data_IF_724353245072
#
_entry.id   IF_724353245072
#
_cell.length_a   1.000
_cell.length_b   1.000
_cell.length_c   1.000
_cell.angle_alpha   90.00
_cell.angle_beta   90.00
_cell.angle_gamma   90.00
#
_symmetry.space_group_name_H-M   'P 1'
#
loop_
_entity.id
_entity.type
_entity.pdbx_description
1 polymer ?
#
# COMPACT_ATOMS: atom_id res chain seq x y z
N UNK A 1 -3.21 10.53 2.94
CA UNK A 1 -3.28 10.16 1.08
C UNK A 1 -2.23 9.08 0.84
N UNK A 2 -2.35 8.54 -0.27
CA UNK A 2 -1.16 7.11 -0.23
C UNK A 2 -0.22 7.61 -1.80
N UNK A 3 0.90 7.43 -1.55
CA UNK A 3 1.64 7.40 -2.83
C UNK A 3 2.33 6.18 -3.03
N UNK A 4 2.30 5.64 -4.77
CA UNK A 4 2.59 4.65 -5.03
C UNK A 4 4.03 4.66 -5.86
N UNK A 5 5.42 3.94 -5.43
CA UNK A 5 6.78 3.84 -5.95
C UNK A 5 6.86 2.88 -6.35
N UNK A 6 7.92 2.76 -7.49
CA UNK A 6 8.33 1.84 -8.21
C UNK A 6 10.40 2.46 -8.04
N UNK A 7 10.67 1.50 -7.11
CA UNK A 7 12.54 1.28 -6.27
C UNK A 7 12.10 2.87 -5.99
N UNK A 8 12.92 3.84 -6.59
CA UNK A 8 12.87 5.45 -6.46
C UNK A 8 12.23 6.68 -7.38
N UNK A 9 11.06 5.62 -7.51
CA UNK A 9 10.45 6.39 -8.69
C UNK A 9 8.92 6.75 -8.20
N UNK A 10 8.21 7.70 -8.02
CA UNK A 10 6.91 8.02 -7.83
C UNK A 10 6.52 7.81 -8.64
N UNK A 11 5.07 6.61 -8.92
CA UNK A 11 4.08 5.97 -10.36
C UNK A 11 2.78 6.86 -9.77
N UNK A 12 2.15 7.50 -10.73
CA UNK A 12 1.00 8.00 -10.50
C UNK A 12 0.86 9.44 -9.85
N UNK A 13 -0.28 9.33 -9.60
CA UNK A 13 -0.39 10.54 -8.75
C UNK A 13 -0.87 10.22 -6.95
N UNK A 14 -0.43 11.02 -6.66
CA UNK A 14 -0.84 10.83 -5.03
C UNK A 14 -2.83 10.55 -5.27
N UNK A 15 -2.82 9.19 -4.38
CA UNK A 15 -4.09 8.87 -4.06
C UNK A 15 -4.58 9.92 -2.66
N UNK A 16 -5.79 10.49 -2.88
CA UNK A 16 -6.55 10.74 -1.46
C UNK A 16 -8.00 9.90 -1.33
N UNK A 17 -7.52 9.18 -0.12
CA UNK A 17 -8.95 8.71 0.63
C UNK A 17 -10.12 9.56 1.26
N UNK A 18 -11.28 9.92 1.06
CA UNK A 18 -11.84 10.83 1.98
C UNK A 18 -12.44 10.54 2.81
N UNK A 19 -12.74 11.26 3.95
CA UNK A 19 -12.83 10.47 5.59
C UNK A 19 -14.44 10.07 5.41
N UNK A 20 -15.13 10.03 4.37
CA UNK A 20 -16.26 8.99 4.56
C UNK A 20 -15.44 7.60 4.01
N UNK A 21 -14.19 7.38 3.52
CA UNK A 21 -13.88 6.16 3.44
C UNK A 21 -13.13 5.65 4.23
N UNK A 22 -13.94 5.24 5.75
CA UNK A 22 -12.90 4.65 6.51
C UNK A 22 -12.24 3.26 6.07
N UNK A 23 -12.64 2.76 4.97
CA UNK A 23 -11.61 1.55 4.34
C UNK A 23 -11.21 2.05 2.85
N UNK A 24 -9.94 1.48 2.61
CA UNK A 24 -9.01 1.53 1.14
C UNK A 24 -8.28 0.49 1.06
N UNK A 25 -9.00 0.10 -0.25
CA UNK A 25 -8.03 -0.91 -0.87
C UNK A 25 -6.77 -0.52 -1.45
N UNK A 26 -6.12 -1.03 -1.43
CA UNK A 26 -4.86 -0.75 -2.60
C UNK A 26 -4.31 -1.98 -3.08
N UNK A 27 -4.57 -2.01 -4.76
CA UNK A 27 -4.34 -3.75 -4.92
C UNK A 27 -3.70 -3.11 -6.55
N UNK A 28 -3.43 -4.67 -7.39
CA UNK A 28 -3.16 -4.66 -8.56
C UNK A 28 -3.63 -4.84 -10.03
N UNK A 29 -5.21 -4.51 -9.65
CA UNK A 29 -6.27 -4.50 -10.80
C UNK A 29 -6.15 -2.92 -11.49
N UNK A 30 -6.68 -3.12 -12.30
CA UNK A 30 -7.03 -1.49 -12.92
C UNK A 30 -7.97 -0.69 -13.34
N UNK A 31 -8.84 -1.06 -12.33
CA UNK A 31 -10.00 0.19 -12.08
C UNK A 31 -9.59 1.58 -11.94
N UNK A 32 -9.90 2.33 -12.76
CA UNK A 32 -9.17 3.91 -12.52
C UNK A 32 -10.32 4.62 -11.19
N UNK A 33 -11.49 4.50 -11.20
CA UNK A 33 -12.37 5.08 -10.87
C UNK A 33 -12.37 5.86 -9.02
N UNK A 34 -11.31 5.46 -8.69
CA UNK A 34 -10.77 5.78 -7.55
C UNK A 34 -11.83 5.85 -6.09
N UNK A 35 -11.68 6.95 -5.10
CA UNK A 35 -12.95 6.89 -3.93
C UNK A 35 -12.19 5.91 -3.13
N UNK A 36 -12.73 4.43 -2.66
CA UNK A 36 -12.25 3.68 -1.69
C UNK A 36 -11.19 2.65 -1.79
N UNK A 37 -10.99 2.91 -3.71
CA UNK A 37 -10.07 1.98 -4.11
C UNK A 37 -8.96 2.63 -5.09
N UNK A 38 -7.98 2.20 -4.88
CA UNK A 38 -6.73 2.68 -5.56
C UNK A 38 -5.82 1.42 -6.12
N UNK A 39 -6.44 1.31 -7.66
CA UNK A 39 -5.96 0.08 -8.08
C UNK A 39 -4.19 0.86 -8.73
N UNK A 40 -3.00 -0.29 -8.87
CA UNK A 40 -1.83 -0.07 -9.47
C UNK A 40 -1.61 -0.30 -10.74
N UNK A 41 -2.27 -1.20 -11.07
CA UNK A 41 -2.00 -2.34 -12.37
C UNK A 41 -1.98 -1.45 -13.54
N UNK A 42 -2.47 -0.32 -14.02
CA UNK A 42 -2.98 0.82 -14.86
C UNK A 42 -1.99 1.25 -14.55
N UNK A 43 -1.26 1.91 -13.90
CA UNK A 43 0.14 3.01 -13.72
C UNK A 43 0.60 2.62 -14.71
N UNK A 44 1.37 3.75 -15.79
CA UNK A 44 2.63 3.87 -16.41
C UNK A 44 3.33 3.88 -15.97
N UNK A 45 5.22 3.81 -15.93
CA UNK A 45 6.19 3.84 -15.55
C UNK A 45 7.23 3.76 -16.61
N UNK A 46 7.99 4.64 -17.17
CA UNK A 46 8.92 4.30 -18.40
C UNK A 46 10.03 4.14 -18.33
N UNK A 47 10.54 3.44 -16.72
CA UNK A 47 11.63 3.09 -16.36
C UNK A 47 11.25 2.01 -15.22
N UNK A 48 10.00 1.41 -15.79
CA UNK A 48 9.62 0.02 -15.45
C UNK A 48 10.44 -1.39 -16.10
N UNK A 49 10.89 -1.84 -15.12
CA UNK A 49 12.17 -2.98 -15.49
C UNK A 49 11.21 -4.39 -15.32
N UNK A 50 11.85 -5.95 -15.77
CA UNK A 50 11.02 -6.96 -15.60
C UNK A 50 11.06 -7.56 -14.40
N UNK A 51 11.87 -7.04 -13.73
CA UNK A 51 11.95 -7.38 -12.27
C UNK A 51 10.43 -6.56 -11.76
N UNK A 52 10.39 -5.02 -11.64
CA UNK A 52 9.16 -4.72 -11.09
C UNK A 52 8.38 -4.98 -12.01
N UNK A 53 8.06 -5.32 -13.17
CA UNK A 53 7.20 -6.44 -13.72
C UNK A 53 6.40 -7.78 -12.92
N UNK A 54 7.42 -8.48 -13.03
CA UNK A 54 7.41 -9.86 -12.01
C UNK A 54 6.66 -9.77 -10.56
N UNK A 55 6.84 -8.59 -9.91
CA UNK A 55 6.84 -7.80 -8.62
C UNK A 55 5.33 -7.70 -8.40
N UNK A 56 5.17 -6.81 -9.02
CA UNK A 56 3.87 -6.82 -9.17
C UNK A 56 2.57 -7.65 -10.06
N UNK A 57 2.49 -8.83 -10.72
CA UNK A 57 2.32 -9.93 -10.57
C UNK A 57 1.65 -10.71 -9.54
N UNK A 58 2.28 -9.89 -8.09
CA UNK A 58 2.27 -10.55 -6.99
C UNK A 58 1.42 -9.87 -6.02
N UNK A 59 0.80 -8.57 -6.20
CA UNK A 59 -0.01 -7.78 -5.74
C UNK A 59 -1.05 -7.91 -5.67
N UNK A 60 -1.97 -8.80 -6.79
CA UNK A 60 -2.94 -9.17 -6.89
C UNK A 60 -4.17 -8.73 -6.47
N UNK A 61 -4.83 -9.09 -5.09
CA UNK A 61 -5.99 -8.44 -4.29
C UNK A 61 -5.21 -7.10 -3.39
N UNK A 62 -3.65 -6.99 -2.96
CA UNK A 62 -3.16 -6.00 -2.36
C UNK A 62 -3.46 -5.66 -0.75
N UNK A 63 -3.48 -5.18 -0.28
CA UNK A 63 -3.94 -4.60 1.16
C UNK A 63 -5.31 -3.80 0.66
N UNK A 64 -5.64 -3.98 2.52
CA UNK A 64 -6.67 -3.08 3.05
C UNK A 64 -6.13 -2.34 4.13
N UNK A 65 -6.48 -1.12 3.99
CA UNK A 65 -6.11 0.11 4.96
C UNK A 65 -7.47 0.42 5.80
N UNK A 66 -7.74 0.49 7.04
CA UNK A 66 -9.04 0.94 8.06
C UNK A 66 -8.69 1.56 8.70
N UNK A 67 -9.14 2.98 9.04
CA UNK A 67 -9.21 3.66 9.53
C UNK A 67 -10.48 3.39 10.94
N UNK A 68 -10.18 3.43 12.08
CA UNK A 68 -10.87 2.99 13.45
C UNK A 68 -10.79 4.22 14.36
N UNK A 69 -12.06 4.43 14.89
CA UNK A 69 -12.23 5.50 15.84
C UNK A 69 -11.55 6.95 15.49
N UNK A 70 -10.87 7.56 16.33
CA UNK A 70 -10.15 8.60 16.13
C UNK A 70 -8.72 8.67 15.02
N UNK A 71 -8.35 7.75 14.57
CA UNK A 71 -7.66 7.75 14.04
C UNK A 71 -6.72 6.45 13.65
N UNK A 72 -7.05 5.04 14.87
CA UNK A 72 -6.05 4.12 14.66
C UNK A 72 -6.26 3.72 12.62
N UNK A 73 -5.41 2.73 12.37
CA UNK A 73 -5.01 2.12 10.99
C UNK A 73 -4.60 1.02 11.11
N UNK A 74 -5.46 -0.34 10.68
CA UNK A 74 -5.38 -1.36 10.88
C UNK A 74 -5.15 -1.88 9.20
N UNK A 75 -4.53 -2.35 9.31
CA UNK A 75 -3.87 -3.11 7.69
C UNK A 75 -4.45 -4.77 7.77
N UNK A 76 -5.14 -5.22 6.63
CA UNK A 76 -5.71 -6.57 6.22
C UNK A 76 -4.74 -6.49 5.24
N UNK A 77 -3.92 -7.77 5.07
CA UNK A 77 -3.14 -8.38 3.91
C UNK A 77 -4.56 -9.46 3.00
N UNK A 78 -4.81 -8.82 1.93
CA UNK A 78 -6.09 -9.45 1.12
C UNK A 78 -4.80 -10.24 -0.17
N UNK A 79 -3.58 -10.07 -0.23
CA UNK A 79 -2.24 -10.53 -1.55
C UNK A 79 -2.31 -12.06 -0.73
N UNK A 80 -2.02 -13.11 -1.57
CA UNK A 80 -1.21 -14.30 -1.75
C UNK A 80 0.25 -14.26 -0.96
N UNK A 81 0.52 -12.98 -1.20
CA UNK A 81 1.79 -12.71 -0.77
C UNK A 81 2.24 -11.83 0.74
N UNK A 82 3.18 -11.76 1.44
CA UNK A 82 3.05 -11.07 2.69
C UNK A 82 3.51 -9.51 2.24
N UNK A 83 3.04 -8.70 3.13
CA UNK A 83 3.53 -7.13 2.80
C UNK A 83 4.41 -7.22 4.15
N UNK A 84 5.45 -5.65 3.73
CA UNK A 84 6.45 -5.51 4.47
C UNK A 84 5.79 -3.89 4.95
N UNK A 85 5.93 -3.74 6.45
CA UNK A 85 5.56 -2.62 6.82
C UNK A 85 6.93 -1.95 7.76
N UNK A 86 6.83 -0.77 7.49
CA UNK A 86 7.58 0.32 8.41
C UNK A 86 6.29 0.96 9.09
N UNK A 87 6.24 0.80 10.75
CA UNK A 87 5.98 1.57 11.84
C UNK A 87 6.88 1.65 13.17
N UNK A 88 6.36 2.71 13.20
CA UNK A 88 7.14 3.04 15.17
C UNK A 88 6.21 2.82 15.78
N UNK A 89 4.91 2.51 15.71
CA UNK A 89 4.02 1.36 16.45
C UNK A 89 3.96 0.30 16.77
N UNK A 90 4.64 -0.34 15.64
CA UNK A 90 5.21 -1.78 16.04
C UNK A 90 6.55 -2.44 16.38
N UNK A 91 7.00 -1.03 15.70
CA UNK A 91 8.82 -1.09 16.28
C UNK A 91 8.82 -1.21 18.17
N UNK A 92 7.61 0.01 18.82
CA UNK A 92 7.49 0.40 20.13
C UNK A 92 7.27 -1.04 20.70
N UNK A 93 5.69 -1.97 19.78
CA UNK A 93 5.15 -2.99 20.41
C UNK A 93 6.18 -4.39 20.39
N UNK A 94 7.25 -4.11 19.70
CA UNK A 94 8.38 -5.59 19.39
C UNK A 94 8.88 -5.16 20.21
N UNK A 95 9.75 -3.78 20.62
CA UNK A 95 10.65 -3.89 21.93
C UNK A 95 12.18 -3.41 21.25
N UNK A 96 11.31 -3.10 20.34
CA UNK A 96 13.27 -2.62 18.78
C UNK A 96 12.83 -0.53 18.75
N UNK A 97 13.80 -0.45 18.38
CA UNK A 97 14.31 1.09 18.39
C UNK A 97 13.45 1.73 17.30
N UNK A 98 12.95 3.11 17.09
CA UNK A 98 11.68 3.32 16.27
C UNK A 98 12.48 3.30 14.81
N UNK A 99 12.52 2.50 13.75
CA UNK A 99 13.01 2.67 12.62
C UNK A 99 13.98 1.48 12.16
N UNK A 100 13.71 0.62 13.20
CA UNK A 100 15.21 -0.55 13.28
C UNK A 100 14.39 -1.75 12.73
N UNK A 101 13.67 -1.79 12.77
CA UNK A 101 12.74 -3.14 11.84
C UNK A 101 11.73 -3.10 11.03
N UNK A 102 11.71 -4.14 10.24
CA UNK A 102 10.68 -4.61 9.15
C UNK A 102 9.46 -5.43 9.66
N UNK A 103 8.03 -4.80 9.57
CA UNK A 103 6.92 -5.80 9.63
C UNK A 103 6.50 -6.63 8.82
N UNK A 104 6.91 -7.96 8.54
CA UNK A 104 6.35 -8.61 7.75
C UNK A 104 5.20 -9.38 8.03
#
# INVERSE_FOLDING_TARGET
>A
SIAYFEMDVQVGETFKVPSSCPVVTVDGYVDPSGGDRFCLGQLSNVHRTEAIERARLHIGKGVQLECKGEGDVWVRCLSDHAVFVQSYYLDREAGRAPGDAVHK
#
